data_IF_188931169148
#
_entry.id   IF_188931169148
#
_cell.length_a   1.000
_cell.length_b   1.000
_cell.length_c   1.000
_cell.angle_alpha   90.00
_cell.angle_beta   90.00
_cell.angle_gamma   90.00
#
_symmetry.space_group_name_H-M   'P 1'
#
loop_
_entity.id
_entity.type
_entity.pdbx_description
1 polymer ?
#
# COMPACT_ATOMS: atom_id res chain seq x y z
N UNK A 1 24.38 46.17 -32.97
CA UNK A 1 24.06 44.88 -32.29
C UNK A 1 23.62 44.84 -31.03
N UNK A 2 23.24 45.28 -30.17
CA UNK A 2 22.77 45.26 -28.88
C UNK A 2 21.77 44.34 -28.32
N UNK A 3 22.47 43.29 -27.58
CA UNK A 3 22.08 42.08 -27.32
C UNK A 3 21.16 42.45 -25.75
N UNK A 4 19.83 43.03 -25.78
CA UNK A 4 18.99 43.39 -24.66
C UNK A 4 19.34 41.88 -23.66
N UNK A 5 19.70 41.70 -22.23
CA UNK A 5 20.18 41.35 -21.47
C UNK A 5 18.46 41.38 -20.42
N UNK A 6 17.76 40.26 -20.70
CA UNK A 6 16.61 40.79 -20.26
C UNK A 6 16.54 39.85 -18.82
N UNK A 7 17.59 41.13 -17.53
CA UNK A 7 17.18 40.82 -16.69
C UNK A 7 15.40 40.35 -15.98
N UNK A 8 14.94 39.52 -16.20
CA UNK A 8 13.93 39.15 -15.40
C UNK A 8 14.45 38.86 -13.95
N UNK A 9 14.56 39.36 -12.88
CA UNK A 9 14.45 39.96 -11.37
C UNK A 9 13.44 39.13 -10.94
N UNK A 10 13.42 37.84 -10.68
CA UNK A 10 13.12 36.69 -9.89
C UNK A 10 13.41 37.82 -8.25
N UNK A 11 12.18 38.35 -8.57
CA UNK A 11 11.64 38.67 -7.05
C UNK A 11 11.49 37.55 -5.97
N UNK A 12 12.66 37.43 -5.16
CA UNK A 12 12.48 36.43 -4.13
C UNK A 12 11.43 37.18 -3.04
N UNK A 13 10.04 36.75 -3.76
CA UNK A 13 8.71 36.46 -2.93
C UNK A 13 8.77 35.55 -1.81
N UNK A 14 8.70 35.91 -1.00
CA UNK A 14 8.68 35.12 0.43
C UNK A 14 7.85 34.74 0.54
N UNK A 15 8.06 33.13 0.03
CA UNK A 15 7.13 31.73 -0.43
C UNK A 15 6.33 31.98 1.35
N UNK A 16 5.11 32.31 1.00
CA UNK A 16 3.75 32.00 1.95
C UNK A 16 3.73 30.53 2.63
N UNK A 17 3.95 30.41 3.77
CA UNK A 17 4.09 29.55 4.66
C UNK A 17 2.90 28.23 4.18
N UNK A 18 3.30 27.03 4.24
CA UNK A 18 1.98 26.13 3.89
C UNK A 18 2.24 25.37 4.44
N UNK A 19 1.41 25.52 6.00
CA UNK A 19 0.83 24.63 6.94
C UNK A 19 -0.22 23.17 6.28
N UNK A 20 0.06 22.41 6.35
CA UNK A 20 -0.78 21.27 5.97
C UNK A 20 -0.52 20.20 7.39
N UNK A 21 -1.11 19.31 7.31
CA UNK A 21 -1.12 17.98 8.63
C UNK A 21 -0.72 16.88 8.07
N UNK A 22 -0.63 16.47 6.56
CA UNK A 22 0.40 15.54 6.20
C UNK A 22 1.45 16.40 4.49
N UNK A 23 2.39 15.38 4.42
CA UNK A 23 3.01 16.09 3.36
C UNK A 23 2.53 16.30 1.97
N UNK A 24 2.43 17.05 1.27
CA UNK A 24 1.35 16.59 -0.27
C UNK A 24 2.18 15.67 -1.20
N UNK A 25 1.31 14.94 -1.69
CA UNK A 25 2.40 13.53 -3.26
C UNK A 25 3.06 14.78 -3.63
N UNK A 26 4.29 13.64 -4.15
CA UNK A 26 5.19 14.43 -4.66
C UNK A 26 6.31 15.12 -3.62
N UNK A 27 6.28 15.43 -2.37
CA UNK A 27 7.25 15.98 -1.67
C UNK A 27 8.07 15.19 -0.90
N UNK A 28 8.94 15.61 -1.11
CA UNK A 28 10.53 14.29 -0.43
C UNK A 28 10.35 14.99 1.17
N UNK A 29 10.45 13.85 1.84
CA UNK A 29 10.54 13.82 3.19
C UNK A 29 12.07 13.00 3.77
N UNK A 30 12.66 13.40 5.03
CA UNK A 30 13.61 12.69 5.62
C UNK A 30 12.59 11.93 6.50
N UNK A 31 12.76 10.52 7.06
CA UNK A 31 12.13 9.97 7.88
C UNK A 31 12.90 8.69 8.92
N UNK A 32 12.62 8.49 10.16
CA UNK A 32 12.86 7.35 10.93
C UNK A 32 11.91 6.40 11.55
N UNK A 33 12.11 5.25 11.63
CA UNK A 33 11.38 4.26 12.25
C UNK A 33 10.87 4.55 13.35
N UNK A 34 9.98 4.77 14.01
CA UNK A 34 9.42 4.95 15.40
C UNK A 34 8.82 4.17 15.98
N UNK A 35 9.66 2.91 16.58
CA UNK A 35 9.10 1.75 17.11
C UNK A 35 8.23 1.87 18.50
N UNK A 36 8.25 3.08 19.48
CA UNK A 36 7.60 3.31 20.81
C UNK A 36 6.43 3.80 20.17
N UNK A 37 6.76 4.94 19.21
CA UNK A 37 5.01 5.63 18.61
C UNK A 37 4.52 4.48 17.94
N UNK A 38 5.09 3.47 17.45
CA UNK A 38 4.31 2.54 16.47
C UNK A 38 3.69 1.72 17.95
N UNK A 39 4.04 1.06 18.63
CA UNK A 39 3.43 0.29 20.39
C UNK A 39 2.59 0.96 20.70
N UNK A 40 2.69 2.75 21.06
CA UNK A 40 1.73 2.92 21.56
C UNK A 40 0.68 3.42 20.88
N UNK A 41 0.90 3.62 19.72
CA UNK A 41 -0.16 3.55 18.30
C UNK A 41 -1.52 1.71 18.74
N UNK A 42 -0.43 0.85 18.77
CA UNK A 42 -1.29 -0.29 19.22
C UNK A 42 -1.61 -0.56 20.23
N UNK A 43 -1.26 0.13 21.44
CA UNK A 43 -1.96 0.23 22.96
C UNK A 43 -1.05 -1.16 23.38
N UNK A 44 0.21 -1.56 23.06
CA UNK A 44 0.39 -2.80 23.50
C UNK A 44 1.60 -2.72 25.09
N UNK A 45 0.57 -3.31 25.77
CA UNK A 45 1.36 -3.04 27.27
C UNK A 45 3.15 -3.70 26.85
N UNK A 46 4.06 -3.08 26.92
CA UNK A 46 5.30 -3.11 26.61
C UNK A 46 6.15 -3.74 27.65
N UNK A 47 7.12 -5.32 27.90
CA UNK A 47 7.83 -5.32 28.62
C UNK A 47 9.21 -4.66 28.67
N UNK A 48 10.00 -4.96 30.12
CA UNK A 48 11.22 -3.78 30.48
C UNK A 48 12.08 -4.58 29.41
N UNK A 49 11.93 -5.79 28.99
CA UNK A 49 12.77 -6.63 27.93
C UNK A 49 12.35 -5.93 26.64
N UNK A 50 11.41 -5.78 26.40
CA UNK A 50 11.15 -5.21 25.02
C UNK A 50 11.10 -3.69 24.82
N UNK A 51 11.31 -2.59 26.61
CA UNK A 51 11.69 -1.35 26.17
C UNK A 51 13.01 -1.22 25.90
N UNK A 52 13.84 -2.15 26.49
CA UNK A 52 15.05 -2.29 26.20
C UNK A 52 15.83 -2.37 24.87
N UNK A 53 15.13 -4.00 24.23
CA UNK A 53 15.09 -4.06 22.46
C UNK A 53 14.90 -2.72 21.92
N UNK A 54 13.53 -2.08 21.84
CA UNK A 54 13.39 -0.59 21.84
C UNK A 54 14.37 0.20 21.77
N UNK A 55 14.77 0.58 22.92
CA UNK A 55 15.90 1.77 22.73
C UNK A 55 17.13 1.32 22.17
N UNK A 56 17.29 -0.20 22.04
CA UNK A 56 18.36 0.03 21.37
C UNK A 56 18.59 -0.65 19.77
N UNK A 57 17.05 -0.23 19.32
CA UNK A 57 17.08 0.16 17.79
C UNK A 57 17.36 0.82 16.97
N UNK A 58 18.37 0.49 15.76
CA UNK A 58 18.98 1.49 14.96
C UNK A 58 18.39 2.65 14.96
N UNK A 59 18.82 3.94 15.12
CA UNK A 59 17.52 5.24 14.63
C UNK A 59 18.48 5.38 13.62
N UNK A 60 17.87 5.01 12.31
CA UNK A 60 18.05 5.47 11.34
C UNK A 60 17.55 6.59 10.24
N UNK A 61 18.08 7.60 10.01
CA UNK A 61 17.60 8.52 8.86
C UNK A 61 17.15 7.92 7.40
N UNK A 62 16.08 7.86 6.90
CA UNK A 62 15.80 7.40 5.60
C UNK A 62 15.69 8.78 4.87
N UNK A 63 15.10 8.81 3.35
CA UNK A 63 14.63 9.82 2.19
C UNK A 63 13.75 9.23 1.44
N UNK A 64 12.41 9.71 1.14
CA UNK A 64 11.38 9.20 0.32
C UNK A 64 10.94 10.23 0.00
N UNK A 65 10.45 9.96 -1.25
CA UNK A 65 9.31 10.56 -1.62
C UNK A 65 7.75 10.04 -1.50
N UNK A 66 6.53 11.28 -0.86
CA UNK A 66 5.30 10.70 -0.78
C UNK A 66 4.76 10.08 -2.29
N UNK A 67 3.99 9.16 -2.46
CA UNK A 67 3.87 8.29 -3.81
C UNK A 67 2.09 8.72 -3.49
N UNK A 68 1.54 8.47 -2.44
CA UNK A 68 0.04 7.98 -2.53
C UNK A 68 -0.71 8.06 -1.13
N UNK A 69 -1.50 8.49 -0.76
CA UNK A 69 -2.64 8.62 0.45
C UNK A 69 -3.64 7.30 -0.07
N UNK A 70 -3.29 6.31 0.64
CA UNK A 70 -4.50 4.99 0.93
C UNK A 70 -5.72 5.42 1.44
N UNK A 71 -6.04 6.26 2.20
CA UNK A 71 -6.96 7.14 2.76
C UNK A 71 -7.00 8.37 2.89
N UNK A 72 -8.05 8.91 2.95
CA UNK A 72 -8.53 10.16 3.01
C UNK A 72 -7.76 11.24 4.11
N UNK A 73 -7.07 11.84 4.06
CA UNK A 73 -6.75 12.68 4.70
C UNK A 73 -7.79 13.53 6.01
N UNK A 74 -8.17 13.11 7.03
CA UNK A 74 -9.47 12.99 8.03
C UNK A 74 -8.46 14.20 9.11
N UNK A 75 -8.89 15.11 9.48
CA UNK A 75 -8.44 16.19 10.35
C UNK A 75 -9.26 15.57 11.62
N UNK A 76 -8.41 15.50 12.68
CA UNK A 76 -7.90 14.79 14.13
C UNK A 76 -7.89 13.25 14.39
N UNK A 77 -7.75 12.63 12.90
CA UNK A 77 -7.03 11.28 12.87
C UNK A 77 -5.61 11.55 13.09
N UNK A 78 -5.17 10.61 14.61
CA UNK A 78 -3.75 10.75 14.92
C UNK A 78 -2.99 10.58 14.08
N UNK A 79 -2.92 9.66 13.15
CA UNK A 79 -2.13 8.96 12.26
C UNK A 79 -2.80 8.63 10.98
N UNK A 80 -1.93 9.46 9.79
CA UNK A 80 -2.56 8.92 8.58
C UNK A 80 -1.60 7.81 7.98
N UNK A 81 -1.98 7.30 6.96
CA UNK A 81 -1.49 6.35 6.17
C UNK A 81 -0.70 6.83 5.05
N UNK A 82 0.14 6.42 4.24
CA UNK A 82 0.35 6.51 3.12
C UNK A 82 1.78 5.71 2.57
N UNK A 83 1.77 5.98 1.43
CA UNK A 83 2.94 5.44 0.57
C UNK A 83 4.14 5.82 0.34
N UNK A 84 5.09 5.18 0.88
CA UNK A 84 6.40 5.96 0.53
C UNK A 84 7.53 5.22 -0.70
N UNK A 85 8.31 6.29 -1.26
CA UNK A 85 8.97 5.37 -2.28
C UNK A 85 10.16 5.74 -1.67
N UNK A 86 11.43 4.76 -1.57
CA UNK A 86 12.92 5.52 -1.02
C UNK A 86 13.35 6.35 -2.07
N UNK A 87 14.62 6.86 -1.74
CA UNK A 87 15.08 7.72 -2.86
C UNK A 87 16.65 7.11 -2.16
N UNK A 88 17.39 6.52 -2.50
CA UNK A 88 19.27 5.96 -2.36
C UNK A 88 20.09 7.04 -2.87
N UNK A 89 21.54 6.80 -2.92
CA UNK A 89 22.82 7.21 -4.16
C UNK A 89 22.84 5.87 -4.74
N UNK A 90 23.58 6.16 -5.92
CA UNK A 90 23.55 4.93 -6.68
C UNK A 90 22.45 4.26 -7.40
N UNK A 91 23.28 3.25 -8.19
CA UNK A 91 22.10 2.55 -8.64
C UNK A 91 21.89 1.07 -7.94
N UNK A 92 20.77 0.66 -7.42
CA UNK A 92 20.67 -0.13 -6.26
C UNK A 92 21.31 -1.64 -6.42
N UNK A 93 21.66 -2.21 -5.81
CA UNK A 93 22.28 -3.54 -5.81
C UNK A 93 21.04 -4.23 -5.63
N UNK A 94 21.46 -5.15 -6.77
CA UNK A 94 20.00 -6.62 -7.04
C UNK A 94 19.68 -7.05 -5.55
N UNK A 95 18.54 -7.20 -5.25
CA UNK A 95 18.24 -7.86 -4.30
C UNK A 95 17.37 -8.56 -4.39
N UNK A 96 17.44 -10.27 -4.76
CA UNK A 96 17.05 -11.45 -5.05
C UNK A 96 15.64 -11.89 -4.44
N UNK A 97 15.39 -11.42 -3.22
CA UNK A 97 14.22 -11.32 -2.66
C UNK A 97 13.01 -11.30 -2.72
N UNK A 98 13.03 -9.73 -3.23
CA UNK A 98 12.10 -8.93 -4.02
C UNK A 98 12.68 -8.94 -5.59
N UNK A 99 13.04 -9.51 -6.49
CA UNK A 99 13.29 -9.60 -7.53
C UNK A 99 13.61 -8.13 -8.03
N UNK A 100 14.19 -7.55 -7.02
CA UNK A 100 14.81 -5.79 -7.82
C UNK A 100 16.19 -6.36 -8.18
N UNK A 101 16.32 -5.30 -9.35
CA UNK A 101 17.13 -5.38 -10.27
C UNK A 101 17.81 -4.44 -10.43
N UNK A 102 19.21 -3.85 -10.87
CA UNK A 102 19.94 -2.26 -10.67
C UNK A 102 19.15 -1.54 -11.62
N UNK A 103 18.08 -2.11 -12.75
CA UNK A 103 17.78 -1.11 -13.60
C UNK A 103 16.27 -0.79 -13.55
N UNK A 104 15.38 -0.96 -11.89
CA UNK A 104 14.09 -1.45 -11.86
C UNK A 104 14.51 -0.20 -10.97
N UNK A 105 15.29 1.00 -11.58
CA UNK A 105 15.26 1.92 -11.08
C UNK A 105 14.47 3.50 -12.02
N UNK A 106 14.74 4.93 -11.67
CA UNK A 106 14.38 5.97 -12.49
C UNK A 106 15.91 7.17 -11.70
N UNK A 107 16.28 7.87 -12.48
CA UNK A 107 17.43 8.47 -12.15
C UNK A 107 16.42 9.85 -11.74
N UNK A 108 17.09 10.63 -10.91
CA UNK A 108 16.93 12.05 -10.62
C UNK A 108 18.07 13.35 -10.81
N UNK A 109 16.56 14.65 -11.89
CA UNK A 109 18.34 15.08 -12.15
C UNK A 109 19.11 15.82 -11.18
N UNK A 110 20.15 16.32 -11.45
CA UNK A 110 20.71 15.92 -12.75
C UNK A 110 21.68 14.53 -13.68
N UNK A 111 20.88 13.59 -12.65
CA UNK A 111 21.79 12.54 -13.26
C UNK A 111 20.93 12.04 -14.53
N UNK A 112 21.80 11.88 -15.41
CA UNK A 112 21.70 11.03 -16.66
C UNK A 112 21.72 9.75 -16.75
N UNK A 113 22.82 8.78 -15.82
CA UNK A 113 23.33 7.44 -15.92
C UNK A 113 22.25 6.32 -15.83
N UNK A 114 21.56 5.80 -16.52
CA UNK A 114 20.29 5.04 -15.98
C UNK A 114 20.56 3.72 -17.01
N UNK A 115 20.89 2.08 -16.64
CA UNK A 115 20.69 1.26 -17.97
C UNK A 115 19.40 1.22 -19.04
N UNK A 116 18.24 1.68 -18.20
CA UNK A 116 17.49 1.63 -19.69
C UNK A 116 17.13 3.19 -20.54
N UNK A 117 18.49 4.19 -19.87
CA UNK A 117 17.82 5.38 -20.47
C UNK A 117 17.25 6.11 -20.02
N UNK A 118 16.48 6.00 -19.26
CA UNK A 118 15.36 6.63 -18.51
C UNK A 118 15.34 8.13 -18.42
N UNK A 119 14.71 8.98 -18.65
CA UNK A 119 14.35 10.75 -18.18
C UNK A 119 15.03 10.72 -17.01
N UNK A 120 15.75 11.32 -16.25
CA UNK A 120 15.57 11.92 -15.06
C UNK A 120 14.21 12.84 -14.52
N UNK A 121 13.64 12.45 -13.47
CA UNK A 121 12.51 13.02 -13.30
C UNK A 121 13.38 14.07 -12.64
N UNK A 122 12.49 15.44 -12.19
CA UNK A 122 12.70 16.86 -12.19
C UNK A 122 12.42 17.26 -10.69
N UNK A 123 12.78 17.98 -10.08
CA UNK A 123 12.04 18.76 -8.73
C UNK A 123 12.36 19.71 -8.78
N UNK A 124 11.73 20.74 -8.24
CA UNK A 124 11.28 22.05 -7.78
C UNK A 124 12.06 22.94 -7.38
N UNK A 125 13.24 22.38 -6.84
CA UNK A 125 14.41 22.68 -6.11
C UNK A 125 15.48 21.24 -6.46
N UNK A 126 17.25 21.66 -6.39
CA UNK A 126 17.55 20.52 -6.57
C UNK A 126 17.61 20.00 -5.05
N UNK A 127 17.85 18.71 -5.42
CA UNK A 127 18.50 17.84 -4.43
C UNK A 127 19.51 17.59 -3.61
N UNK A 128 20.06 17.95 -2.70
CA UNK A 128 21.34 18.14 -1.58
C UNK A 128 21.89 16.91 -1.89
N UNK A 129 21.85 15.60 -2.83
CA UNK A 129 22.56 14.89 -3.16
C UNK A 129 22.68 14.41 -4.59
N UNK A 130 23.90 14.35 -4.99
CA UNK A 130 24.22 13.46 -6.33
C UNK A 130 23.59 12.28 -6.79
N UNK A 131 23.50 11.64 -7.73
CA UNK A 131 23.59 10.30 -7.92
C UNK A 131 22.29 9.60 -7.74
N UNK A 132 21.27 10.30 -7.69
CA UNK A 132 20.42 10.11 -6.68
C UNK A 132 19.21 8.83 -7.52
N UNK A 133 18.35 7.94 -7.08
CA UNK A 133 17.79 6.86 -8.14
C UNK A 133 16.37 6.39 -6.95
N UNK A 134 15.25 6.44 -7.14
CA UNK A 134 14.03 6.17 -6.65
C UNK A 134 14.21 4.70 -7.43
N UNK A 135 13.33 4.20 -6.47
CA UNK A 135 13.22 2.51 -6.40
C UNK A 135 11.97 2.22 -6.86
N UNK A 136 11.69 1.59 -8.45
CA UNK A 136 10.26 1.87 -9.04
C UNK A 136 9.49 0.83 -8.41
N UNK A 137 9.99 -0.71 -7.49
CA UNK A 137 8.98 -1.40 -6.91
C UNK A 137 9.43 -1.64 -5.19
N UNK A 138 9.96 -0.61 -4.70
CA UNK A 138 10.22 -0.34 -3.46
C UNK A 138 9.33 0.64 -2.50
N UNK A 139 7.99 0.13 -2.83
CA UNK A 139 6.88 1.44 -1.94
C UNK A 139 6.85 0.67 -0.54
N UNK A 140 6.80 1.63 0.70
CA UNK A 140 6.42 1.37 2.09
C UNK A 140 5.51 2.00 2.47
N UNK A 141 4.91 1.31 2.82
CA UNK A 141 3.64 1.51 3.82
C UNK A 141 3.89 1.97 5.63
N UNK A 142 3.28 3.12 5.53
CA UNK A 142 3.72 3.65 6.96
C UNK A 142 2.59 4.21 7.62
N UNK A 143 2.58 5.18 8.74
CA UNK A 143 1.81 5.70 9.33
C UNK A 143 2.58 6.93 9.83
N UNK A 144 2.10 8.47 9.43
CA UNK A 144 2.94 9.48 10.07
C UNK A 144 1.66 10.01 10.80
N UNK A 145 2.30 10.34 11.74
CA UNK A 145 1.99 11.26 13.15
C UNK A 145 1.38 12.37 12.13
N UNK A 146 -0.26 13.15 12.96
CA UNK A 146 -0.36 13.95 12.38
C UNK A 146 0.29 15.18 13.19
N UNK A 147 1.33 16.17 12.30
CA UNK A 147 2.13 16.86 12.38
C UNK A 147 1.83 18.32 11.62
N UNK A 148 1.89 19.20 12.06
CA UNK A 148 2.21 20.29 11.75
C UNK A 148 3.10 21.25 11.15
N UNK A 149 3.85 20.56 9.79
CA UNK A 149 5.07 21.77 9.66
C UNK A 149 5.10 22.70 8.67
N UNK A 150 5.73 23.22 8.38
CA UNK A 150 6.07 24.48 6.91
C UNK A 150 6.02 23.86 5.76
N UNK A 151 5.14 23.60 4.90
CA UNK A 151 5.98 22.89 3.52
C UNK A 151 6.36 23.66 2.46
N UNK A 152 6.31 25.28 3.01
CA UNK A 152 6.85 25.70 1.83
C UNK A 152 8.17 25.89 0.92
N UNK A 153 9.28 25.46 2.40
CA UNK A 153 10.68 25.13 2.07
C UNK A 153 11.15 23.43 1.36
N UNK A 154 9.73 23.00 1.29
CA UNK A 154 10.00 21.46 0.67
C UNK A 154 10.72 21.12 -0.89
N UNK A 155 10.88 20.05 -0.81
CA UNK A 155 11.68 19.48 -2.11
C UNK A 155 10.35 18.61 -2.91
N UNK A 156 10.07 19.20 -3.87
CA UNK A 156 8.83 18.34 -4.36
C UNK A 156 9.32 18.02 -5.81
N UNK A 157 9.03 16.50 -6.33
CA UNK A 157 8.72 15.80 -7.56
C UNK A 157 7.60 16.65 -8.58
N UNK A 158 7.99 17.22 -9.81
CA UNK A 158 7.56 17.80 -11.09
C UNK A 158 6.42 16.65 -10.95
N UNK A 159 5.15 17.44 -11.35
CA UNK A 159 3.93 16.41 -11.99
C UNK A 159 3.77 16.14 -12.76
N UNK A 160 4.38 16.22 -14.21
CA UNK A 160 4.52 15.70 -15.19
C UNK A 160 5.64 14.50 -14.92
N UNK A 161 6.46 14.45 -14.12
CA UNK A 161 7.49 13.75 -14.07
C UNK A 161 7.11 12.45 -12.57
N UNK A 162 6.37 12.94 -11.85
CA UNK A 162 5.37 12.20 -11.03
C UNK A 162 4.47 11.18 -11.74
N UNK A 163 3.96 11.65 -12.35
CA UNK A 163 2.91 10.57 -13.44
C UNK A 163 3.74 9.88 -14.71
N UNK A 164 5.11 10.10 -14.56
CA UNK A 164 5.82 9.26 -15.88
C UNK A 164 6.10 8.19 -15.01
N UNK A 165 6.55 8.56 -13.12
CA UNK A 165 6.74 7.58 -12.38
C UNK A 165 6.25 6.12 -12.31
N UNK A 166 4.41 6.66 -12.34
CA UNK A 166 3.92 5.30 -12.77
C UNK A 166 3.85 4.52 -13.94
N UNK A 167 4.56 4.63 -14.92
CA UNK A 167 4.77 3.64 -16.12
C UNK A 167 6.44 3.25 -15.77
N UNK A 168 7.43 3.72 -15.55
CA UNK A 168 8.55 3.10 -14.64
C UNK A 168 8.23 1.97 -14.04
N UNK A 169 7.13 2.31 -12.97
CA UNK A 169 7.00 0.70 -11.80
C UNK A 169 6.57 0.30 -12.67
N UNK A 170 5.15 0.08 -13.58
CA UNK A 170 4.43 -0.67 -14.11
C UNK A 170 5.37 -1.45 -15.01
N UNK A 171 6.45 -0.74 -15.78
CA UNK A 171 7.35 -1.69 -16.37
C UNK A 171 7.96 -2.33 -15.70
N UNK A 172 8.07 -2.05 -14.81
CA UNK A 172 9.34 -2.93 -13.46
C UNK A 172 8.40 -3.65 -12.94
N UNK A 173 7.65 -3.50 -12.88
CA UNK A 173 6.40 -4.96 -11.90
C UNK A 173 6.34 -5.74 -13.04
N UNK A 174 6.49 -5.77 -14.78
CA UNK A 174 6.01 -6.69 -15.21
C UNK A 174 7.44 -6.94 -15.33
N UNK A 175 8.48 -6.55 -15.49
CA UNK A 175 10.06 -7.11 -15.42
C UNK A 175 10.10 -8.44 -13.65
N UNK A 176 10.01 -7.62 -12.58
CA UNK A 176 9.47 -8.39 -11.98
C UNK A 176 9.11 -9.67 -11.83
N UNK A 177 7.63 -9.56 -12.28
CA UNK A 177 6.67 -10.94 -12.22
C UNK A 177 7.24 -11.55 -13.16
N UNK A 178 8.02 -11.09 -14.30
CA UNK A 178 8.92 -12.32 -15.20
C UNK A 178 9.72 -12.63 -14.97
N UNK A 179 10.26 -12.23 -13.83
CA UNK A 179 11.72 -12.96 -13.21
C UNK A 179 11.25 -13.76 -12.05
N UNK A 180 9.97 -13.74 -11.38
CA UNK A 180 9.47 -14.34 -10.29
C UNK A 180 8.82 -16.06 -11.03
N UNK A 181 8.44 -15.70 -12.07
CA UNK A 181 8.02 -16.90 -12.97
C UNK A 181 8.51 -18.27 -13.30
N UNK A 182 10.12 -17.52 -13.16
CA UNK A 182 11.27 -17.88 -13.94
C UNK A 182 11.69 -18.54 -12.52
N UNK A 183 11.12 -18.44 -11.06
CA UNK A 183 11.96 -18.79 -10.31
C UNK A 183 10.87 -19.57 -8.92
N UNK A 184 11.26 -20.64 -8.26
CA UNK A 184 10.68 -21.65 -8.29
C UNK A 184 9.42 -21.31 -6.82
N UNK A 185 8.55 -21.85 -7.23
CA UNK A 185 7.03 -22.64 -6.22
C UNK A 185 7.00 -22.19 -4.70
N UNK A 186 6.64 -20.96 -4.02
CA UNK A 186 6.56 -20.74 -2.89
C UNK A 186 7.01 -19.32 -2.18
N UNK A 187 7.08 -18.02 -3.07
CA UNK A 187 7.27 -16.84 -2.95
C UNK A 187 5.91 -16.00 -2.32
N UNK A 188 6.23 -15.06 -1.10
CA UNK A 188 5.51 -14.45 -0.40
C UNK A 188 4.45 -13.56 -1.35
N UNK A 189 3.35 -13.39 -1.93
CA UNK A 189 3.08 -11.68 -2.39
C UNK A 189 3.19 -10.94 -1.39
N UNK A 190 3.80 -10.43 -1.50
CA UNK A 190 4.16 -8.69 -0.70
C UNK A 190 3.71 -7.96 -1.57
N UNK A 191 3.78 -7.59 -3.13
CA UNK A 191 3.16 -6.70 -3.89
C UNK A 191 1.66 -6.83 -3.63
N UNK A 192 0.83 -5.58 -2.91
CA UNK A 192 -0.43 -6.07 -2.53
C UNK A 192 -1.44 -5.38 -3.77
N UNK A 193 -1.23 -6.48 -5.09
CA UNK A 193 -2.27 -6.86 -5.68
C UNK A 193 -2.96 -8.22 -5.62
N UNK A 194 -4.03 -8.48 -4.86
CA UNK A 194 -4.89 -9.88 -5.38
C UNK A 194 -6.10 -8.75 -5.69
N UNK A 195 -7.04 -9.33 -6.93
CA UNK A 195 -8.26 -9.36 -7.37
C UNK A 195 -8.82 -10.15 -6.46
N UNK A 196 -9.73 -9.63 -5.48
CA UNK A 196 -10.62 -10.41 -4.74
C UNK A 196 -11.54 -11.46 -5.91
N UNK A 197 -10.63 -12.61 -5.81
CA UNK A 197 -11.51 -14.04 -5.92
C UNK A 197 -12.28 -14.73 -4.56
N UNK A 198 -13.50 -14.33 -3.89
CA UNK A 198 -13.99 -14.74 -2.65
C UNK A 198 -14.30 -15.98 -3.31
N UNK A 199 -14.02 -16.75 -3.07
CA UNK A 199 -14.63 -18.35 -3.43
C UNK A 199 -16.32 -18.13 -2.40
N UNK A 200 -16.98 -18.07 -3.65
CA UNK A 200 -18.53 -18.58 -2.93
C UNK A 200 -18.96 -19.57 -2.42
N UNK A 201 -19.40 -19.87 -1.24
CA UNK A 201 -19.36 -20.52 -0.57
C UNK A 201 -21.13 -21.56 -1.12
N UNK A 202 -20.42 -22.69 -1.33
CA UNK A 202 -21.69 -23.39 -1.94
C UNK A 202 -22.71 -23.54 -0.81
N UNK A 203 -23.73 -23.31 -0.84
CA UNK A 203 -25.26 -23.59 0.11
C UNK A 203 -24.83 -24.42 -0.11
N UNK A 204 -25.27 -25.81 0.80
CA UNK A 204 -25.97 -27.11 1.22
C UNK A 204 -27.56 -27.19 1.46
N UNK A 205 -27.89 -27.66 0.50
CA UNK A 205 -29.24 -27.86 0.32
C UNK A 205 -29.41 -29.45 0.53
N UNK A 206 -31.10 -30.39 0.77
CA UNK A 206 -30.88 -31.59 1.16
C UNK A 206 -31.38 -32.24 0.14
N UNK A 207 -30.82 -33.72 0.28
CA UNK A 207 -30.75 -34.98 -0.77
C UNK A 207 -32.34 -35.12 -1.02
N UNK A 208 -33.68 -36.51 -1.51
CA UNK A 208 -32.38 -37.10 -2.41
C UNK A 208 -33.83 -37.81 -3.83
N UNK A 209 -33.03 -38.20 -4.49
CA UNK A 209 -33.66 -39.50 -6.03
C UNK A 209 -32.52 -40.22 -6.45
N UNK A 210 -32.97 -41.48 -6.55
CA UNK A 210 -32.35 -42.25 -7.10
C UNK A 210 -32.23 -42.26 -8.48
N UNK A 211 -31.21 -42.77 -9.33
CA UNK A 211 -31.32 -43.68 -10.49
C UNK A 211 -30.03 -43.25 -11.86
N UNK A 212 -29.36 -44.60 -11.86
CA UNK A 212 -28.80 -45.50 -13.13
C UNK A 212 -27.38 -44.72 -13.46
N UNK A 213 -26.71 -45.43 -13.09
CA UNK A 213 -25.37 -46.18 -13.90
C UNK A 213 -25.94 -45.40 -15.28
N UNK A 214 -24.45 -44.72 -15.48
CA UNK A 214 -23.92 -44.74 -16.77
C UNK A 214 -22.23 -44.51 -16.85
N UNK A 215 -22.13 -45.40 -17.62
CA UNK A 215 -20.29 -45.95 -18.49
C UNK A 215 -19.76 -44.88 -18.42
N UNK A 216 -18.54 -44.67 -17.47
CA UNK A 216 -17.62 -43.59 -17.50
C UNK A 216 -16.47 -43.89 -17.91
N UNK A 217 -15.90 -43.79 -19.63
CA UNK A 217 -15.39 -44.09 -20.48
C UNK A 217 -14.53 -42.55 -20.79
N UNK A 218 -13.18 -42.96 -20.47
CA UNK A 218 -12.31 -42.01 -21.50
C UNK A 218 -11.76 -40.63 -20.33
N UNK A 219 -10.71 -41.09 -19.73
CA UNK A 219 -9.81 -39.78 -19.47
C UNK A 219 -9.41 -39.09 -20.91
N UNK A 220 -9.27 -37.89 -20.97
CA UNK A 220 -8.67 -36.38 -21.98
C UNK A 220 -7.61 -36.65 -22.03
N UNK A 221 -6.04 -36.94 -22.57
CA UNK A 221 -5.40 -36.97 -22.56
C UNK A 221 -4.46 -35.53 -22.06
N UNK A 222 -3.41 -35.28 -21.15
CA UNK A 222 -2.90 -34.17 -21.10
C UNK A 222 -2.46 -33.15 -21.82
N UNK A 223 -3.30 -31.90 -21.84
CA UNK A 223 -2.91 -30.68 -22.88
C UNK A 223 -1.28 -31.18 -23.17
N UNK A 224 -0.44 -30.15 -24.10
CA UNK A 224 0.54 -30.50 -24.47
C UNK A 224 0.66 -28.41 -23.59
N UNK A 225 2.26 -28.67 -23.27
CA UNK A 225 2.68 -26.88 -22.52
C UNK A 225 2.35 -25.71 -24.21
N UNK A 226 2.14 -25.05 -23.39
CA UNK A 226 1.70 -24.02 -24.52
C UNK A 226 3.22 -23.55 -25.29
N UNK A 227 3.22 -23.07 -26.47
CA UNK A 227 4.65 -22.97 -27.41
C UNK A 227 4.89 -21.16 -27.01
N UNK A 228 5.77 -20.94 -26.35
CA UNK A 228 6.75 -20.31 -26.06
C UNK A 228 5.98 -18.44 -27.03
N UNK A 229 5.22 -17.87 -26.55
CA UNK A 229 5.21 -16.48 -27.10
C UNK A 229 6.70 -15.66 -27.74
N UNK A 230 6.43 -15.38 -28.92
CA UNK A 230 7.67 -15.09 -29.85
C UNK A 230 8.20 -13.48 -29.21
N UNK A 231 9.21 -13.13 -29.04
CA UNK A 231 9.90 -11.74 -28.40
C UNK A 231 8.73 -10.79 -29.40
N UNK A 232 7.65 -9.95 -28.79
CA UNK A 232 7.65 -8.46 -30.23
C UNK A 232 8.81 -7.55 -29.98
N UNK A 233 9.58 -7.75 -31.59
CA UNK A 233 10.22 -6.42 -32.00
C UNK A 233 9.79 -5.12 -31.59
N UNK A 234 10.05 -4.38 -31.17
CA UNK A 234 9.79 -2.48 -31.31
C UNK A 234 10.27 -2.14 -32.61
N UNK A 235 9.73 -1.63 -33.54
CA UNK A 235 10.12 -0.44 -34.55
C UNK A 235 10.83 0.89 -33.86
N UNK A 236 12.16 0.93 -33.83
CA UNK A 236 12.62 2.31 -33.35
C UNK A 236 13.18 3.19 -34.72
N UNK A 237 12.47 4.30 -34.47
CA UNK A 237 13.18 5.56 -35.56
C UNK A 237 14.66 6.24 -35.00
N UNK A 238 15.22 6.53 -35.63
CA UNK A 238 16.68 7.39 -35.85
C UNK A 238 16.66 8.40 -34.64
N UNK A 239 15.72 8.59 -34.39
CA UNK A 239 15.34 9.61 -33.54
C UNK A 239 15.10 8.99 -31.95
N UNK A 240 15.40 8.21 -31.59
CA UNK A 240 14.78 7.49 -30.62
C UNK A 240 13.42 6.94 -30.15
N UNK A 241 12.41 7.75 -30.85
CA UNK A 241 10.56 7.33 -31.05
C UNK A 241 10.68 6.02 -31.08
N UNK A 242 9.85 5.49 -30.33
CA UNK A 242 9.15 4.43 -30.94
C UNK A 242 7.63 4.26 -31.03
N UNK A 243 7.60 3.79 -32.27
CA UNK A 243 6.30 3.83 -33.10
C UNK A 243 4.98 3.02 -32.14
N UNK A 244 4.65 2.91 -31.24
CA UNK A 244 3.49 2.24 -30.58
C UNK A 244 2.50 2.28 -30.78
N UNK A 245 1.95 2.89 -32.36
CA UNK A 245 1.34 1.98 -33.14
C UNK A 245 0.81 1.37 -34.25
N UNK A 246 2.38 0.36 -34.53
CA UNK A 246 2.60 -0.23 -35.44
C UNK A 246 2.17 -2.08 -34.26
N UNK A 247 1.09 -1.93 -33.62
CA UNK A 247 0.65 -3.28 -33.53
C UNK A 247 0.45 -4.09 -34.77
N UNK A 248 0.81 -4.78 -35.51
CA UNK A 248 -0.06 -5.47 -37.04
C UNK A 248 -1.61 -5.82 -36.59
N UNK A 249 -2.16 -4.79 -36.74
CA UNK A 249 -3.75 -4.99 -37.16
C UNK A 249 -4.01 -4.84 -38.37
N UNK A 250 -4.09 -5.75 -39.51
CA UNK A 250 -3.91 -5.53 -41.07
C UNK A 250 -5.00 -4.42 -41.25
N UNK A 251 -4.34 -3.25 -42.16
CA UNK A 251 -4.69 -2.63 -42.31
C UNK A 251 -6.16 -2.59 -43.46
N UNK A 252 -7.37 -2.35 -43.47
CA UNK A 252 -8.64 -2.48 -44.02
C UNK A 252 -9.66 -1.74 -43.83
N UNK A 253 -9.69 -1.13 -44.03
CA UNK A 253 -9.99 -0.01 -45.03
C UNK A 253 -10.41 2.13 -44.80
N UNK A 254 -9.60 2.51 -45.64
CA UNK A 254 -9.86 4.15 -45.49
C UNK A 254 -10.91 4.63 -45.79
N UNK A 255 -10.96 5.60 -44.84
CA UNK A 255 -11.67 6.79 -44.81
C UNK A 255 -11.51 7.89 -44.84
N UNK A 256 -11.02 8.60 -45.85
CA UNK A 256 -10.58 9.83 -45.67
C UNK A 256 -11.54 10.69 -45.11
N UNK A 257 -11.09 12.09 -43.83
CA UNK A 257 -11.26 12.51 -43.09
C UNK A 257 -10.99 13.91 -43.92
N UNK A 258 -12.10 14.37 -44.13
CA UNK A 258 -11.64 16.18 -44.72
C UNK A 258 -11.83 17.20 -43.23
N UNK A 259 -11.01 18.43 -44.10
CA UNK A 259 -10.22 18.89 -42.60
C UNK A 259 -11.55 19.56 -42.27
N UNK A 260 -11.56 19.93 -41.18
CA UNK A 260 -12.53 20.81 -40.61
C UNK A 260 -12.09 21.99 -40.00
N UNK A 261 -12.49 23.34 -40.65
CA UNK A 261 -12.12 24.68 -40.60
C UNK A 261 -12.33 25.04 -39.30
N UNK A 262 -11.45 25.80 -38.28
CA UNK A 262 -11.08 26.65 -37.23
C UNK A 262 -11.79 28.03 -37.73
N UNK A 263 -13.05 27.93 -37.05
CA UNK A 263 -13.70 29.81 -36.82
C UNK A 263 -13.42 30.11 -35.18
N UNK A 264 -13.19 31.05 -34.99
CA UNK A 264 -13.02 31.56 -33.55
C UNK A 264 -14.11 32.52 -33.48
N UNK A 265 -14.76 32.34 -32.10
CA UNK A 265 -15.41 33.55 -31.90
C UNK A 265 -15.24 33.73 -30.28
N UNK A 266 -14.54 35.19 -30.34
CA UNK A 266 -14.42 35.66 -28.70
C UNK A 266 -16.14 35.97 -27.99
N UNK A 267 -16.22 35.76 -27.32
CA UNK A 267 -17.33 36.78 -26.55
C UNK A 267 -17.80 36.30 -24.80
N UNK A 268 -17.83 37.24 -24.34
CA UNK A 268 -17.31 37.52 -22.79
C UNK A 268 -19.01 36.74 -22.12
N UNK A 269 -18.74 36.60 -20.99
CA UNK A 269 -19.58 37.36 -20.03
C UNK A 269 -20.84 36.75 -20.05
N UNK A 270 -21.33 35.87 -19.15
CA UNK A 270 -22.68 35.88 -18.00
C UNK A 270 -22.85 34.68 -17.27
N UNK A 271 -22.71 35.30 -15.91
CA UNK A 271 -23.17 34.32 -14.73
C UNK A 271 -24.65 33.89 -14.79
N UNK A 272 -24.49 32.46 -14.67
CA UNK A 272 -26.29 31.80 -14.61
C UNK A 272 -25.76 30.38 -13.70
N UNK A 273 -25.95 30.90 -12.40
CA UNK A 273 -26.50 29.81 -11.27
C UNK A 273 -27.72 29.17 -11.82
N UNK A 274 -28.07 27.66 -11.43
CA UNK A 274 -28.86 27.45 -11.15
C UNK A 274 -30.44 26.96 -11.97
N UNK A 275 -30.46 26.57 -13.03
CA UNK A 275 -31.41 25.66 -13.22
C UNK A 275 -30.91 23.96 -13.42
N UNK A 276 -31.61 23.50 -12.17
CA UNK A 276 -31.73 22.16 -12.07
C UNK A 276 -33.30 22.04 -11.57
N UNK A 277 -33.93 21.38 -12.38
CA UNK A 277 -35.30 21.04 -12.31
C UNK A 277 -36.21 22.05 -13.34
N UNK A 278 -36.12 21.49 -14.80
CA UNK A 278 -36.93 21.43 -15.60
C UNK A 278 -37.74 20.15 -15.53
N UNK A 279 -39.35 19.65 -15.43
CA UNK A 279 -39.54 18.06 -15.50
C UNK A 279 -39.87 18.44 -17.12
N UNK A 280 -38.95 17.52 -17.57
CA UNK A 280 -38.81 16.66 -18.95
C UNK A 280 -39.71 15.60 -18.82
N UNK A 281 -41.06 15.47 -18.62
CA UNK A 281 -41.93 14.44 -18.85
C UNK A 281 -42.34 14.22 -20.55
N UNK A 282 -42.41 12.90 -20.84
CA UNK A 282 -42.55 12.33 -22.46
C UNK A 282 -40.98 11.62 -22.51
N UNK A 283 -40.18 10.69 -22.51
CA UNK A 283 -39.28 9.68 -23.59
C UNK A 283 -39.98 8.48 -23.31
N UNK A 284 -40.29 7.50 -23.86
CA UNK A 284 -40.25 6.04 -24.24
C UNK A 284 -39.20 5.15 -23.49
N UNK A 285 -40.00 4.11 -23.06
CA UNK A 285 -39.52 2.82 -22.23
C UNK A 285 -38.16 2.39 -23.14
N UNK A 286 -37.01 2.84 -23.15
CA UNK A 286 -35.90 2.25 -23.81
C UNK A 286 -35.37 0.99 -22.64
N UNK A 287 -35.79 -0.59 -23.03
CA UNK A 287 -35.67 -1.45 -22.31
C UNK A 287 -33.59 -1.59 -22.37
N UNK A 288 -33.08 -1.26 -21.23
CA UNK A 288 -32.03 -2.12 -20.46
C UNK A 288 -30.79 -1.92 -21.04
N UNK A 289 -30.21 -0.70 -20.94
CA UNK A 289 -29.05 -0.34 -20.39
C UNK A 289 -28.84 -0.84 -18.56
N UNK A 290 -28.05 -1.97 -18.01
CA UNK A 290 -27.50 -2.22 -16.71
C UNK A 290 -26.91 -1.09 -16.85
N UNK A 291 -27.26 0.25 -16.67
CA UNK A 291 -26.53 1.14 -16.19
C UNK A 291 -25.55 0.44 -14.75
N UNK A 292 -24.46 0.36 -14.99
CA UNK A 292 -23.44 0.57 -13.62
C UNK A 292 -24.58 1.54 -12.50
N UNK A 293 -25.29 1.01 -11.26
CA UNK A 293 -25.53 1.41 -10.44
C UNK A 293 -24.29 1.72 -9.44
N UNK A 294 -24.15 2.74 -9.43
CA UNK A 294 -22.55 3.57 -9.09
C UNK A 294 -23.29 3.24 -7.13
N UNK A 295 -23.18 2.11 -6.84
CA UNK A 295 -23.79 1.87 -5.35
C UNK A 295 -23.00 2.81 -4.44
N UNK A 296 -24.42 4.11 -3.90
CA UNK A 296 -23.95 4.67 -2.91
C UNK A 296 -23.19 4.03 -1.77
N UNK A 297 -21.73 4.36 -1.58
CA UNK A 297 -21.15 3.75 -0.84
C UNK A 297 -21.39 3.48 0.60
N UNK A 298 -22.02 2.16 1.60
CA UNK A 298 -23.22 2.00 2.40
C UNK A 298 -22.30 3.09 3.87
N UNK A 299 -23.25 3.42 4.53
CA UNK A 299 -23.39 4.78 5.62
C UNK A 299 -22.23 3.83 6.29
N UNK A 300 -21.93 2.50 6.66
CA UNK A 300 -21.37 1.79 7.36
C UNK A 300 -19.49 1.61 7.02
N UNK A 301 -19.38 1.72 5.71
CA UNK A 301 -18.03 1.81 5.16
C UNK A 301 -17.65 3.58 4.91
N UNK A 302 -19.17 4.16 4.92
CA UNK A 302 -18.35 5.95 5.03
C UNK A 302 -17.60 6.28 6.40
N UNK A 303 -18.47 4.98 7.54
CA UNK A 303 -17.86 5.22 9.19
C UNK A 303 -16.97 4.89 9.38
N UNK A 304 -16.81 3.50 8.84
CA UNK A 304 -15.33 2.78 8.75
C UNK A 304 -14.05 3.51 8.26
N UNK A 305 -14.43 4.06 7.20
CA UNK A 305 -13.43 5.02 6.66
C UNK A 305 -13.28 6.29 7.87
N UNK A 306 -14.26 6.74 8.42
CA UNK A 306 -13.98 7.38 9.82
C UNK A 306 -13.46 6.76 10.94
N UNK A 307 -13.07 5.61 11.22
CA UNK A 307 -12.45 5.34 12.28
C UNK A 307 -11.17 5.42 12.20
N UNK A 308 -10.50 5.84 13.70
CA UNK A 308 -9.30 6.00 13.87
C UNK A 308 -8.36 4.90 13.71
N UNK A 309 -7.60 5.09 12.38
CA UNK A 309 -6.87 4.14 11.86
C UNK A 309 -6.05 3.67 13.71
N UNK A 310 -5.83 1.94 13.64
CA UNK A 310 -5.69 1.25 14.84
C UNK A 310 -4.07 0.55 14.81
N UNK A 311 -3.72 0.91 14.07
CA UNK A 311 -2.30 0.27 13.84
C UNK A 311 -2.16 -1.33 12.96
N UNK A 312 -3.35 -1.88 12.78
CA UNK A 312 -3.23 -3.17 12.05
C UNK A 312 -3.98 -2.59 10.62
N UNK A 313 -3.43 -3.52 9.26
CA UNK A 313 -3.64 -4.09 8.31
C UNK A 313 -5.02 -4.45 8.21
N UNK A 314 -5.91 -4.77 7.24
CA UNK A 314 -6.86 -5.76 6.72
C UNK A 314 -6.01 -7.21 6.93
N UNK A 315 -4.63 -7.54 6.75
CA UNK A 315 -4.30 -8.65 6.64
C UNK A 315 -3.59 -8.93 8.03
N UNK A 316 -3.75 -8.09 8.95
CA UNK A 316 -3.17 -8.15 10.13
C UNK A 316 -1.78 -7.95 10.21
N UNK A 317 -1.49 -7.14 9.34
CA UNK A 317 0.21 -6.65 9.13
C UNK A 317 0.08 -5.55 10.17
N UNK A 318 1.11 -4.61 10.61
CA UNK A 318 1.52 -4.16 11.96
C UNK A 318 2.19 -3.12 10.66
N UNK A 319 1.42 -1.65 10.53
CA UNK A 319 2.56 -0.43 9.53
C UNK A 319 3.21 0.38 11.16
N UNK A 320 4.60 0.67 10.46
CA UNK A 320 5.28 1.17 11.76
C UNK A 320 4.98 2.31 11.36
N UNK A 321 4.54 3.29 12.62
CA UNK A 321 5.12 5.09 12.38
C UNK A 321 6.50 5.37 12.30
N UNK A 322 6.12 6.66 11.66
CA UNK A 322 7.62 6.99 11.11
C UNK A 322 7.66 8.20 11.86
N UNK A 323 8.75 8.75 12.20
CA UNK A 323 9.25 10.21 12.60
C UNK A 323 9.47 10.95 11.01
N UNK A 324 9.06 11.98 10.64
CA UNK A 324 9.71 12.45 9.83
C UNK A 324 9.62 14.09 10.26
N UNK A 325 10.32 14.66 8.62
CA UNK A 325 11.10 15.96 8.23
C UNK A 325 10.87 16.35 7.41
N UNK A 326 10.39 17.55 6.65
CA UNK A 326 10.46 18.41 4.98
C UNK A 326 11.71 18.60 4.92
N UNK A 327 12.42 18.89 5.85
CA UNK A 327 13.95 19.55 5.86
C UNK A 327 15.11 17.90 5.34
N UNK A 328 15.37 17.84 4.55
CA UNK A 328 16.34 17.18 4.17
C UNK A 328 17.92 17.81 4.78
N UNK A 329 18.44 19.08 5.26
CA UNK A 329 19.67 19.44 5.53
C UNK A 329 19.87 18.59 6.61
N UNK A 330 21.16 18.27 6.82
CA UNK A 330 21.84 17.83 7.38
C UNK A 330 21.82 16.28 7.33
N UNK A 331 21.30 15.31 6.51
CA UNK A 331 21.68 13.89 5.99
C UNK A 331 22.59 14.03 5.30
N UNK A 332 23.80 13.29 5.42
CA UNK A 332 25.04 13.71 4.82
C UNK A 332 25.34 12.87 3.93
N UNK A 333 24.53 11.80 3.59
CA UNK A 333 24.60 10.86 2.89
C UNK A 333 23.18 9.35 2.84
N UNK A 334 22.89 9.11 2.46
CA UNK A 334 21.57 8.12 1.84
C UNK A 334 21.81 6.92 2.07
N UNK A 335 20.76 6.08 2.83
CA UNK A 335 21.59 4.58 3.11
C UNK A 335 20.78 4.10 2.21
N UNK A 336 21.34 2.81 1.64
CA UNK A 336 20.82 1.77 0.80
C UNK A 336 19.62 1.27 1.21
N UNK A 337 19.10 0.59 -0.28
CA UNK A 337 17.44 -0.13 -0.17
C UNK A 337 17.67 -0.87 0.20
N UNK A 338 18.38 -1.87 0.23
CA UNK A 338 18.71 -3.48 1.15
C UNK A 338 18.69 -2.44 2.86
N UNK A 339 19.35 -1.88 3.45
CA UNK A 339 19.66 -1.36 4.71
C UNK A 339 18.31 -0.96 5.36
N UNK A 340 17.43 -0.21 4.79
CA UNK A 340 16.12 0.45 4.89
C UNK A 340 15.35 -1.26 5.31
N UNK A 341 15.34 -2.05 4.36
CA UNK A 341 14.86 -3.19 3.97
C UNK A 341 15.12 -4.20 5.31
N UNK A 342 16.44 -4.44 5.19
CA UNK A 342 16.67 -5.09 6.72
C UNK A 342 16.09 -4.37 8.05
N UNK A 343 16.33 -2.83 8.10
CA UNK A 343 15.70 -2.72 9.00
C UNK A 343 14.53 -2.46 9.10
N UNK A 344 13.45 -2.27 8.72
CA UNK A 344 12.02 -2.13 8.31
C UNK A 344 11.49 -3.73 8.58
N UNK A 345 12.67 -4.93 8.09
CA UNK A 345 12.05 -5.90 8.40
C UNK A 345 12.18 -6.76 9.89
N UNK A 346 13.59 -6.18 10.51
CA UNK A 346 13.40 -6.75 11.69
C UNK A 346 12.78 -5.39 12.35
N UNK A 347 12.46 -4.27 11.97
CA UNK A 347 11.08 -3.24 12.86
C UNK A 347 9.69 -4.23 13.33
N UNK A 348 9.50 -4.69 12.07
CA UNK A 348 8.17 -5.36 11.86
C UNK A 348 8.10 -6.77 12.80
N UNK A 349 9.32 -7.56 12.20
CA UNK A 349 9.13 -8.96 13.27
C UNK A 349 9.54 -8.74 14.87
N UNK A 350 10.38 -7.21 15.26
CA UNK A 350 10.12 -6.90 16.91
C UNK A 350 8.91 -6.05 17.35
N UNK A 351 8.10 -5.32 16.69
CA UNK A 351 6.93 -5.42 16.89
C UNK A 351 5.62 -6.62 16.58
N UNK A 352 5.88 -6.97 15.94
CA UNK A 352 5.24 -9.19 15.88
C UNK A 352 5.28 -9.69 16.69
N UNK A 353 6.34 -9.65 17.70
CA UNK A 353 6.79 -10.57 18.97
C UNK A 353 5.94 -9.79 20.38
N UNK A 354 6.24 -8.46 19.88
CA UNK A 354 5.67 -7.62 21.33
C UNK A 354 4.45 -7.90 21.01
N UNK A 355 3.67 -7.78 20.07
CA UNK A 355 2.16 -7.96 19.92
C UNK A 355 1.41 -9.52 20.39
N UNK A 356 2.38 -10.45 19.53
CA UNK A 356 1.49 -11.61 19.19
C UNK A 356 2.22 -12.27 20.72
N UNK A 357 3.47 -12.03 21.77
CA UNK A 357 3.83 -12.44 23.08
C UNK A 357 5.44 -13.21 21.87
N UNK A 358 6.37 -13.63 23.21
CA UNK A 358 7.46 -14.73 22.56
C UNK A 358 6.89 -15.94 22.05
N UNK A 359 6.82 -16.15 20.72
CA UNK A 359 6.92 -17.48 20.35
C UNK A 359 7.62 -18.29 21.44
N UNK A 360 6.61 -18.89 21.93
CA UNK A 360 6.96 -20.11 22.99
C UNK A 360 7.45 -21.33 22.22
N UNK A 361 8.89 -21.91 22.04
CA UNK A 361 9.50 -22.63 21.40
C UNK A 361 8.62 -23.92 21.63
N UNK A 362 7.79 -24.13 20.59
CA UNK A 362 6.64 -25.38 20.92
C UNK A 362 7.74 -26.49 21.09
N UNK A 363 7.89 -27.49 22.21
CA UNK A 363 8.44 -28.55 22.57
C UNK A 363 8.78 -29.55 21.29
N UNK A 364 9.84 -29.81 21.16
CA UNK A 364 10.03 -30.75 19.35
C UNK A 364 8.96 -31.77 20.10
N UNK A 365 8.00 -31.42 18.85
CA UNK A 365 7.34 -32.99 19.19
C UNK A 365 7.87 -34.07 18.66
N UNK A 366 8.33 -34.31 20.16
CA UNK A 366 8.81 -36.15 19.91
C UNK A 366 7.48 -37.16 19.43
N UNK A 367 8.45 -37.39 18.24
CA UNK A 367 7.69 -38.36 17.25
C UNK A 367 7.98 -39.69 18.03
N UNK A 368 7.01 -40.17 19.30
CA UNK A 368 7.45 -40.87 20.01
C UNK A 368 7.25 -42.24 18.68
N UNK A 369 8.00 -42.95 18.13
CA UNK A 369 8.38 -44.10 17.35
C UNK A 369 7.78 -45.02 18.21
N UNK A 370 6.72 -45.56 17.83
CA UNK A 370 6.42 -46.82 18.63
C UNK A 370 6.68 -47.79 18.04
N UNK A 371 8.45 -48.23 18.88
CA UNK A 371 9.10 -49.45 18.88
C UNK A 371 7.97 -50.42 20.02
N UNK A 372 7.06 -50.84 19.15
CA UNK A 372 6.21 -51.86 19.56
C UNK A 372 7.33 -53.09 20.24
N UNK A 373 7.66 -53.07 21.74
CA UNK A 373 8.55 -53.82 22.65
C UNK A 373 7.19 -54.25 23.39
N UNK A 374 7.43 -55.64 23.70
CA UNK A 374 6.28 -56.72 24.14
C UNK A 374 6.32 -56.78 25.50
N UNK A 375 5.33 -57.39 26.25
CA UNK A 375 4.55 -57.24 27.81
C UNK A 375 5.35 -58.27 28.50
N UNK A 376 6.35 -58.27 29.27
CA UNK A 376 6.38 -59.59 30.58
C UNK A 376 6.91 -58.24 31.75
N UNK A 377 5.88 -57.93 32.52
CA UNK A 377 4.96 -58.55 33.82
C UNK A 377 6.47 -58.48 35.03
N UNK A 378 5.28 -57.98 36.33
CA UNK A 378 5.39 -57.55 37.11
C UNK A 378 6.56 -57.82 38.57
N UNK A 379 7.10 -56.53 39.31
CA UNK A 379 6.93 -56.64 40.69
C UNK A 379 6.76 -55.47 41.16
N UNK A 380 5.92 -55.22 42.60
CA UNK A 380 5.98 -54.08 43.32
C UNK A 380 7.61 -53.49 43.82
N UNK A 381 7.38 -52.25 44.12
CA UNK A 381 7.45 -51.81 45.66
C UNK A 381 7.44 -50.49 45.60
N UNK A 382 7.18 -49.82 46.84
CA UNK A 382 7.00 -48.80 47.44
C UNK A 382 8.23 -47.98 47.43
N UNK A 383 8.09 -46.35 47.48
CA UNK A 383 8.38 -45.64 48.05
C UNK A 383 8.15 -43.86 47.65
N UNK A 384 7.40 -43.53 48.57
CA UNK A 384 7.32 -41.95 48.72
C UNK A 384 8.65 -41.74 49.23
N UNK A 385 8.88 -39.98 49.34
CA UNK A 385 8.32 -39.00 49.62
C UNK A 385 8.84 -37.42 48.55
N UNK A 386 7.66 -36.53 48.92
CA UNK A 386 7.91 -34.96 49.17
C UNK A 386 8.69 -34.16 47.45
N UNK A 387 8.25 -33.48 47.63
CA UNK A 387 8.67 -31.90 47.61
C UNK A 387 9.04 -31.13 46.36
N UNK A 388 7.94 -30.58 45.76
CA UNK A 388 8.26 -29.85 44.62
C UNK A 388 7.11 -29.01 44.73
N UNK A 389 7.61 -27.52 44.75
CA UNK A 389 7.01 -26.40 44.68
C UNK A 389 6.26 -26.52 43.42
N UNK A 390 5.00 -26.01 43.81
CA UNK A 390 4.09 -25.55 42.33
C UNK A 390 4.21 -23.70 42.28
N UNK A 391 5.21 -23.67 41.27
CA UNK A 391 5.05 -22.56 40.55
C UNK A 391 3.77 -22.02 40.22
N UNK A 392 2.94 -21.35 41.24
CA UNK A 392 1.66 -20.83 40.43
C UNK A 392 1.45 -20.10 39.22
N UNK A 393 2.34 -20.82 37.99
CA UNK A 393 1.99 -19.78 36.80
C UNK A 393 0.46 -19.04 36.75
N UNK A 394 0.25 -17.50 36.76
CA UNK A 394 -0.55 -17.15 36.70
C UNK A 394 -1.33 -16.96 35.28
N UNK A 395 -2.45 -17.51 34.89
CA UNK A 395 -2.64 -17.54 33.19
C UNK A 395 -2.84 -16.12 33.08
N UNK A 396 -1.59 -16.07 32.03
CA UNK A 396 -1.95 -14.95 30.69
C UNK A 396 -3.29 -14.40 30.59
N UNK A 397 -4.16 -13.65 30.76
CA UNK A 397 -5.39 -13.16 30.25
C UNK A 397 -5.29 -12.76 29.21
N UNK A 398 -5.83 -13.13 27.96
CA UNK A 398 -5.98 -13.14 26.36
C UNK A 398 -6.16 -11.62 26.63
N UNK A 399 -5.76 -10.80 25.98
CA UNK A 399 -6.10 -9.72 25.53
C UNK A 399 -7.24 -9.41 24.56
N UNK A 400 -7.26 -10.40 23.85
CA UNK A 400 -8.42 -10.27 22.92
C UNK A 400 -9.81 -9.89 23.44
N UNK A 401 -9.98 -10.66 25.06
CA UNK A 401 -11.52 -10.12 25.63
C UNK A 401 -11.54 -8.51 26.20
N UNK A 402 -10.71 -7.94 25.99
CA UNK A 402 -10.51 -6.49 26.67
C UNK A 402 -10.49 -5.57 25.29
N UNK A 403 -9.90 -5.90 23.80
CA UNK A 403 -10.02 -5.10 23.38
C UNK A 403 -11.74 -5.69 22.76
N UNK A 404 -12.09 -6.29 22.53
CA UNK A 404 -13.81 -6.40 22.47
C UNK A 404 -14.92 -5.44 23.43
N UNK A 405 -14.66 -5.50 24.26
CA UNK A 405 -15.42 -5.08 25.22
C UNK A 405 -14.87 -3.60 25.69
N UNK A 406 -13.86 -2.84 25.00
CA UNK A 406 -13.54 -1.51 24.37
C UNK A 406 -14.41 -1.03 23.71
N UNK A 407 -14.07 -1.66 22.18
CA UNK A 407 -14.78 -1.27 21.26
C UNK A 407 -16.35 -1.40 21.66
N UNK A 408 -16.99 -1.76 22.23
CA UNK A 408 -18.54 -1.87 22.68
C UNK A 408 -18.71 -0.34 23.57
N UNK A 409 -17.69 -0.33 24.51
CA UNK A 409 -17.89 1.04 25.57
C UNK A 409 -17.54 2.34 24.35
N UNK A 410 -16.67 2.23 23.48
CA UNK A 410 -16.59 3.29 22.37
C UNK A 410 -17.59 3.67 21.46
N UNK A 411 -18.35 2.82 21.21
CA UNK A 411 -19.74 2.74 20.21
C UNK A 411 -20.69 3.63 20.87
N UNK A 412 -20.52 3.23 22.12
CA UNK A 412 -21.90 4.06 23.17
C UNK A 412 -21.50 5.35 23.84
N UNK A 413 -20.18 5.81 23.98
CA UNK A 413 -19.58 7.05 24.00
C UNK A 413 -20.46 7.99 22.78
N UNK A 414 -19.68 7.13 21.58
CA UNK A 414 -20.27 7.78 20.15
C UNK A 414 -21.60 8.01 20.14
N UNK A 415 -22.28 7.61 20.70
CA UNK A 415 -23.75 7.55 20.37
C UNK A 415 -24.28 9.27 21.12
N UNK A 416 -23.47 8.71 22.83
CA UNK A 416 -23.83 10.02 23.47
C UNK A 416 -22.89 10.90 22.55
N UNK A 417 -22.60 11.20 22.08
CA UNK A 417 -21.45 12.35 21.75
C UNK A 417 -22.39 13.37 21.00
N UNK A 418 -22.15 14.86 21.22
CA UNK A 418 -22.54 15.79 20.40
C UNK A 418 -22.49 15.61 18.66
N UNK A 419 -21.81 15.08 18.15
CA UNK A 419 -21.70 14.46 16.77
C UNK A 419 -22.25 12.97 16.74
N UNK A 420 -22.44 12.38 17.59
CA UNK A 420 -23.53 11.21 17.32
C UNK A 420 -25.08 11.47 17.37
N UNK A 421 -25.45 12.81 18.04
CA UNK A 421 -26.55 13.45 18.15
C UNK A 421 -26.68 14.24 16.90
N UNK A 422 -25.72 14.50 16.64
CA UNK A 422 -25.74 15.53 14.93
C UNK A 422 -26.42 14.49 13.86
N UNK A 423 -25.37 13.20 14.11
CA UNK A 423 -26.00 12.57 12.93
C UNK A 423 -27.18 11.71 13.50
N UNK A 424 -27.89 11.51 14.03
CA UNK A 424 -29.16 11.30 14.49
C UNK A 424 -30.26 12.22 14.23
N UNK A 425 -29.95 13.47 14.66
CA UNK A 425 -31.00 14.07 13.73
C UNK A 425 -30.82 14.34 12.43
N UNK A 426 -29.42 14.53 11.49
CA UNK A 426 -29.69 14.54 10.52
C UNK A 426 -30.77 13.55 9.50
N UNK A 427 -30.40 12.08 10.23
CA UNK A 427 -30.38 10.67 9.22
C UNK A 427 -32.04 10.27 9.74
N UNK A 428 -32.46 10.46 11.39
CA UNK A 428 -33.58 9.77 12.34
C UNK A 428 -34.91 10.72 11.51
N UNK A 429 -35.01 11.19 10.39
CA UNK A 429 -36.46 11.41 10.15
C UNK A 429 -37.44 10.76 8.83
N UNK A 430 -36.99 9.46 8.66
CA UNK A 430 -37.96 8.34 8.33
C UNK A 430 -38.25 7.76 9.14
N UNK A 431 -39.35 7.85 9.65
CA UNK A 431 -40.48 6.88 9.72
C UNK A 431 -41.87 7.86 10.85
N UNK A 432 -42.80 8.33 9.97
CA UNK A 432 -44.03 8.98 10.51
C UNK A 432 -44.96 8.48 9.23
N UNK A 433 -45.46 7.44 9.72
CA UNK A 433 -47.41 6.83 8.86
C UNK A 433 -47.03 6.99 7.67
N UNK A 434 -47.32 6.07 7.16
CA UNK A 434 -48.09 6.13 5.75
C UNK A 434 -48.90 4.95 5.69
#
# INVERSE_FOLDING_TARGET
MSSSVSDSRQSFETSKPRFCFAPDVRTYISFSIDLRQTLDLLRCDVSEEFEALTYNFPVRKYVAVVQDYPDVPIPDVPYQRMTLRLLQQGLPEPIPRICLEPHMCFPVAPETSHPLNRSPVKTNKPLPWKGCYHLSCLDAEVCLPQSHFDYAKAISMDFDDWLRTYRYCGEDAEFARTNQGKSQPGWPSWIPFEPNECPIPDSADESPAEDEVKECSDFPAPLLPSEPLEPKEYKYFADGTIDWFSTEYGDDNGVEEEPYEESGDDSDGYSESIRWFSDDEDAEEDEGSKDADETIPSMNAMLGAMMPFDGYMPDGSILPVINFSPNLSGIASLFSAEQFFRDFKAAKALLKECVEGPTIPTPPVVTVSETKERSSSATEQDYAPEGVQASVQQPIRSSHSALRKRIEEVGDVLKASRVGRFFGRVFGRSNTDS
#
